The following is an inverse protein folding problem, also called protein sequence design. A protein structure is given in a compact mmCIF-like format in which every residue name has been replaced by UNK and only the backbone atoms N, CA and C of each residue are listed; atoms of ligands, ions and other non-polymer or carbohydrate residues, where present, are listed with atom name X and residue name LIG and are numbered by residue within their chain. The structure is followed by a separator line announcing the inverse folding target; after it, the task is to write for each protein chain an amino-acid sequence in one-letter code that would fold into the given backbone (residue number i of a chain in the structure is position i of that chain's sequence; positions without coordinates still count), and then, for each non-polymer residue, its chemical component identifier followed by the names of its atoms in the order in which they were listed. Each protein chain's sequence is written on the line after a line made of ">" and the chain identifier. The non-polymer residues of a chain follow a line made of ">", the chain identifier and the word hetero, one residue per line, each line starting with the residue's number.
data_IF_835144876892
#
_entry.id   IF_835144876892
#
_cell.length_a   1.000
_cell.length_b   1.000
_cell.length_c   1.000
_cell.angle_alpha   90.00
_cell.angle_beta   90.00
_cell.angle_gamma   90.00
#
_symmetry.space_group_name_H-M   'P 1'
#
loop_
_entity.id
_entity.type
_entity.pdbx_description
1 polymer ?
#
# COMPACT_ATOMS: atom_id res chain seq x y z
N UNK A 1 1.74 -4.92 11.05
CA UNK A 1 3.25 -5.27 10.41
C UNK A 1 3.03 -5.70 8.88
N UNK A 2 3.74 -4.79 8.61
CA UNK A 2 3.62 -4.72 6.14
C UNK A 2 5.10 -5.56 6.44
N UNK A 3 4.61 -6.04 5.85
CA UNK A 3 6.58 -6.78 4.76
C UNK A 3 7.04 -6.69 3.90
N UNK A 4 7.46 -5.47 5.01
CA UNK A 4 8.56 -4.72 3.96
C UNK A 4 9.77 -4.40 5.20
N UNK A 5 11.18 -3.97 4.65
CA UNK A 5 12.19 -4.19 5.08
C UNK A 5 12.53 -5.25 6.18
N UNK A 6 12.69 -5.24 7.38
CA UNK A 6 13.00 -6.26 8.67
C UNK A 6 12.00 -7.42 8.19
N UNK A 7 10.75 -6.93 7.63
CA UNK A 7 9.71 -7.96 7.62
C UNK A 7 9.73 -8.46 6.43
N UNK A 8 10.47 -8.26 5.07
CA UNK A 8 10.32 -8.51 3.52
C UNK A 8 10.75 -9.89 3.81
N UNK A 9 10.82 -11.01 4.54
CA UNK A 9 11.54 -12.09 4.43
C UNK A 9 10.52 -13.35 5.56
N UNK A 10 9.55 -12.40 6.18
CA UNK A 10 8.40 -12.65 7.38
C UNK A 10 7.78 -13.19 5.94
N UNK A 11 6.86 -14.82 6.52
CA UNK A 11 5.49 -15.57 5.91
C UNK A 11 4.66 -15.29 6.69
N UNK A 12 4.63 -15.17 8.41
CA UNK A 12 3.71 -14.81 9.56
C UNK A 12 3.63 -13.91 10.16
N UNK A 13 2.22 -13.13 10.82
CA UNK A 13 2.32 -11.78 11.29
C UNK A 13 2.71 -12.62 12.83
N UNK A 14 3.54 -11.43 13.24
CA UNK A 14 4.62 -11.38 14.76
C UNK A 14 3.52 -11.30 15.66
N UNK A 15 2.53 -10.67 15.75
CA UNK A 15 1.41 -11.08 16.75
C UNK A 15 0.32 -11.86 16.57
N UNK A 16 -0.26 -11.92 15.47
CA UNK A 16 -1.43 -12.76 15.37
C UNK A 16 -0.67 -13.76 15.01
N UNK A 17 0.05 -14.44 13.97
CA UNK A 17 0.64 -15.63 13.40
C UNK A 17 -0.38 -16.08 12.00
N UNK A 18 -0.51 -14.98 12.09
CA UNK A 18 -1.51 -15.32 10.35
C UNK A 18 -0.91 -14.63 9.43
N UNK A 19 -1.12 -15.48 8.23
CA UNK A 19 -0.53 -15.84 7.19
C UNK A 19 -0.18 -14.48 6.03
N UNK A 20 0.81 -14.52 5.59
CA UNK A 20 1.12 -13.65 4.29
C UNK A 20 0.17 -13.87 2.76
N UNK A 21 -0.30 -14.92 2.79
CA UNK A 21 -0.53 -15.33 1.59
C UNK A 21 -2.21 -15.16 1.88
N UNK A 22 -2.85 -15.23 0.76
CA UNK A 22 -4.26 -15.12 0.58
C UNK A 22 -4.69 -16.52 0.50
N UNK A 23 -6.11 -17.18 1.26
CA UNK A 23 -6.25 -18.86 1.44
C UNK A 23 -7.22 -18.39 -0.08
N UNK A 24 -7.13 -17.46 -0.85
CA UNK A 24 -8.29 -17.64 -2.06
C UNK A 24 -7.65 -17.81 -3.27
N UNK A 25 -7.73 -19.07 -3.16
CA UNK A 25 -6.72 -19.65 -4.08
C UNK A 25 -8.64 -20.89 -4.53
N UNK A 26 -8.21 -20.26 -6.13
CA UNK A 26 -9.74 -20.91 -6.75
C UNK A 26 -9.49 -22.72 -6.77
N UNK A 27 -10.46 -23.25 -6.65
CA UNK A 27 -10.29 -24.88 -6.25
C UNK A 27 -9.95 -25.36 -7.93
N UNK A 28 -9.85 -24.57 -8.79
CA UNK A 28 -10.06 -25.33 -10.40
C UNK A 28 -8.21 -25.26 -10.80
N UNK A 29 -7.19 -24.48 -9.99
CA UNK A 29 -5.78 -24.85 -10.21
C UNK A 29 -4.69 -25.28 -9.06
N UNK A 30 -4.61 -26.69 -9.40
CA UNK A 30 -3.54 -26.99 -8.49
C UNK A 30 -1.89 -26.00 -8.20
N UNK A 31 -1.80 -25.20 -8.71
CA UNK A 31 -1.12 -24.09 -8.75
C UNK A 31 -1.20 -23.31 -7.45
N UNK A 32 -0.27 -23.34 -6.23
CA UNK A 32 -0.07 -22.81 -4.99
C UNK A 32 0.23 -21.44 -5.38
N UNK A 33 -0.72 -20.53 -6.41
CA UNK A 33 -0.10 -19.07 -6.56
C UNK A 33 -0.27 -18.42 -4.93
N UNK A 34 1.05 -17.85 -4.24
CA UNK A 34 1.25 -17.16 -3.19
C UNK A 34 1.04 -16.28 -3.44
N UNK A 35 -0.48 -15.64 -3.70
CA UNK A 35 -0.96 -14.31 -3.51
C UNK A 35 -1.19 -13.75 -2.24
N UNK A 36 -0.31 -12.11 -2.08
CA UNK A 36 -0.16 -11.80 -0.82
C UNK A 36 -1.50 -11.28 -0.29
N UNK A 37 -1.81 -11.68 1.13
CA UNK A 37 -2.98 -10.97 1.23
C UNK A 37 -3.07 -9.51 1.30
N UNK A 38 -2.05 -9.08 1.43
CA UNK A 38 -1.76 -7.75 2.13
C UNK A 38 -0.92 -7.28 1.05
N UNK A 39 -0.65 -6.55 0.03
CA UNK A 39 -0.03 -5.55 -0.56
C UNK A 39 0.45 -4.17 -0.66
N UNK A 40 1.19 -3.89 -0.58
CA UNK A 40 1.93 -2.77 -0.46
C UNK A 40 1.99 -1.89 -1.92
N UNK A 41 1.37 -1.28 -2.12
CA UNK A 41 2.09 -0.58 -3.42
C UNK A 41 2.61 0.79 -3.06
N UNK A 42 3.76 1.19 -3.82
CA UNK A 42 4.60 2.11 -3.46
C UNK A 42 3.51 3.29 -4.69
N UNK A 43 3.54 3.99 -3.83
CA UNK A 43 2.73 5.48 -4.66
C UNK A 43 3.68 6.55 -4.57
N UNK A 44 4.36 7.25 -5.93
CA UNK A 44 5.25 8.27 -5.93
C UNK A 44 4.37 9.05 -5.73
N UNK A 45 4.79 10.01 -4.63
CA UNK A 45 4.32 11.10 -3.73
C UNK A 45 4.58 12.58 -4.70
N UNK A 46 6.02 12.32 -5.09
CA UNK A 46 6.70 13.93 -5.99
C UNK A 46 5.75 14.03 -7.15
N UNK A 47 5.44 13.32 -8.43
CA UNK A 47 4.44 13.78 -9.26
C UNK A 47 3.15 13.68 -9.24
N UNK A 48 2.71 13.38 -8.25
CA UNK A 48 1.35 13.24 -7.62
C UNK A 48 1.26 14.60 -7.06
N UNK A 49 2.25 15.13 -6.14
CA UNK A 49 1.99 16.63 -5.73
C UNK A 49 2.26 17.68 -6.64
N UNK A 50 2.64 17.16 -7.24
CA UNK A 50 3.40 18.47 -8.37
C UNK A 50 1.99 18.60 -9.50
N UNK A 51 1.34 17.68 -9.99
CA UNK A 51 0.05 17.89 -10.47
C UNK A 51 -1.17 18.24 -9.69
N UNK A 52 -1.21 18.04 -8.62
CA UNK A 52 -2.41 18.68 -7.50
C UNK A 52 -1.86 20.53 -7.85
N UNK A 53 -0.86 20.50 -7.21
CA UNK A 53 -0.32 21.93 -7.08
C UNK A 53 -0.28 22.74 -8.60
N UNK A 54 -0.52 22.06 -9.96
CA UNK A 54 -0.18 22.50 -11.28
C UNK A 54 -1.61 23.37 -11.44
N UNK A 55 -3.13 23.18 -10.67
CA UNK A 55 -4.41 23.70 -10.88
C UNK A 55 -4.37 24.78 -9.97
N UNK A 56 -4.30 26.33 -10.33
CA UNK A 56 -4.57 27.28 -9.38
C UNK A 56 -5.57 26.81 -8.45
N UNK A 57 -6.70 26.85 -8.81
CA UNK A 57 -8.26 26.83 -8.02
C UNK A 57 -7.88 25.43 -6.68
N UNK A 58 -7.24 24.14 -6.85
CA UNK A 58 -6.75 23.01 -6.03
C UNK A 58 -5.46 23.87 -5.02
N UNK A 59 -4.68 24.66 -5.79
CA UNK A 59 -3.46 25.08 -5.21
C UNK A 59 -3.75 25.83 -4.05
N UNK A 60 -4.67 26.73 -3.98
CA UNK A 60 -5.17 27.75 -3.43
C UNK A 60 -5.75 27.15 -2.14
N UNK A 61 -6.94 25.77 -2.35
CA UNK A 61 -7.47 25.06 -1.43
C UNK A 61 -6.51 24.01 -0.91
N UNK A 62 -5.28 23.70 -1.11
CA UNK A 62 -4.33 23.18 -0.57
C UNK A 62 -3.15 23.58 0.50
N UNK A 63 -3.22 25.32 0.51
CA UNK A 63 -2.45 25.86 1.54
C UNK A 63 -3.15 25.59 3.01
N UNK A 64 -1.71 25.48 3.87
CA UNK A 64 -2.80 25.39 5.20
C UNK A 64 -3.32 26.16 5.74
N UNK A 65 -4.35 26.41 6.61
CA UNK A 65 -5.37 27.00 7.11
C UNK A 65 -4.79 28.50 8.00
N UNK A 66 -3.89 28.01 8.44
CA UNK A 66 -3.29 28.51 10.29
C UNK A 66 -2.39 30.19 9.27
N UNK A 67 -2.80 30.45 7.80
CA UNK A 67 -2.60 31.40 7.51
C UNK A 67 -3.70 32.53 7.03
N UNK A 68 -4.72 31.69 7.61
CA UNK A 68 -6.17 32.68 7.37
C UNK A 68 -6.61 33.89 8.46
#
# INVERSE_FOLDING_TARGET
>A
MLFWNENAEKDNWSMCGSSRWSNEGDCMTNASSKIPAKILRYFPLKPKLQRMFMCPETAVAMRWHDSE
#
